data_IF_268659116731
#
_entry.id   IF_268659116731
#
_cell.length_a   1.000
_cell.length_b   1.000
_cell.length_c   1.000
_cell.angle_alpha   90.00
_cell.angle_beta   90.00
_cell.angle_gamma   90.00
#
_symmetry.space_group_name_H-M   'P 1'
#
loop_
_entity.id
_entity.type
_entity.pdbx_description
1 polymer ?
#
# COMPACT_ATOMS: atom_id res chain seq x y z
N UNK A 1 13.07 -35.78 -8.42
CA UNK A 1 14.57 -36.65 -9.31
C UNK A 1 15.03 -35.52 -10.41
N UNK A 2 14.26 -34.11 -10.46
CA UNK A 2 14.94 -33.57 -11.64
C UNK A 2 15.33 -33.76 -13.34
N UNK A 3 15.43 -34.95 -13.30
CA UNK A 3 15.72 -35.44 -14.54
C UNK A 3 14.74 -35.31 -15.20
N UNK A 4 14.78 -34.66 -16.67
CA UNK A 4 14.10 -34.60 -17.94
C UNK A 4 14.76 -34.83 -19.15
N UNK A 5 13.97 -35.43 -20.22
CA UNK A 5 14.35 -35.57 -21.70
C UNK A 5 13.66 -35.32 -22.42
N UNK A 6 14.36 -34.26 -23.32
CA UNK A 6 13.95 -33.47 -24.57
C UNK A 6 14.41 -34.04 -25.41
N UNK A 7 13.53 -34.44 -26.44
CA UNK A 7 13.75 -34.95 -27.96
C UNK A 7 13.41 -33.84 -29.19
N UNK A 8 14.39 -34.65 -30.14
CA UNK A 8 13.93 -33.40 -31.39
C UNK A 8 15.01 -32.10 -31.36
N UNK A 9 15.67 -31.68 -29.98
CA UNK A 9 16.18 -30.35 -29.98
C UNK A 9 17.46 -29.97 -30.63
N UNK A 10 17.39 -29.05 -31.48
CA UNK A 10 18.51 -28.76 -32.71
C UNK A 10 19.81 -28.14 -32.20
N UNK A 11 20.44 -28.70 -31.94
CA UNK A 11 21.97 -27.74 -31.70
C UNK A 11 22.21 -26.61 -31.44
N UNK A 12 21.58 -25.45 -32.67
CA UNK A 12 21.57 -24.39 -32.34
C UNK A 12 20.52 -23.73 -31.45
N UNK A 13 19.57 -24.42 -30.67
CA UNK A 13 18.74 -23.97 -29.48
C UNK A 13 19.19 -23.73 -28.35
N UNK A 14 18.72 -23.01 -27.50
CA UNK A 14 18.63 -22.48 -26.35
C UNK A 14 17.50 -22.79 -25.49
N UNK A 15 18.25 -23.61 -24.30
CA UNK A 15 17.37 -23.93 -23.32
C UNK A 15 17.40 -23.23 -22.20
N UNK A 16 15.80 -22.72 -21.83
CA UNK A 16 15.96 -21.76 -20.71
C UNK A 16 15.22 -22.56 -19.49
N UNK A 17 15.79 -23.00 -18.61
CA UNK A 17 15.15 -23.52 -17.13
C UNK A 17 15.35 -22.33 -16.23
N UNK A 18 13.76 -22.80 -16.05
CA UNK A 18 13.15 -21.77 -14.57
C UNK A 18 12.84 -22.62 -13.69
N UNK A 19 12.94 -22.08 -12.40
CA UNK A 19 12.16 -22.77 -11.35
C UNK A 19 11.85 -21.99 -10.31
N UNK A 20 10.62 -21.97 -9.08
CA UNK A 20 10.33 -20.58 -8.19
C UNK A 20 11.86 -21.16 -7.39
N UNK A 21 11.98 -19.80 -7.10
CA UNK A 21 12.98 -19.44 -5.98
C UNK A 21 14.57 -19.57 -6.46
N UNK A 22 15.18 -19.97 -7.79
CA UNK A 22 16.36 -20.18 -8.26
C UNK A 22 16.55 -18.60 -9.67
N UNK A 23 17.51 -18.25 -10.11
CA UNK A 23 17.44 -17.68 -10.99
C UNK A 23 17.50 -18.50 -12.56
N UNK A 24 16.77 -17.97 -13.25
CA UNK A 24 16.85 -18.25 -14.80
C UNK A 24 18.05 -18.71 -15.41
N UNK A 25 18.04 -19.76 -16.08
CA UNK A 25 19.29 -19.72 -16.68
C UNK A 25 19.31 -20.25 -18.08
N UNK A 26 19.69 -19.67 -19.14
CA UNK A 26 19.78 -19.94 -20.53
C UNK A 26 20.95 -20.99 -20.72
N UNK A 27 21.22 -22.23 -21.68
CA UNK A 27 22.18 -22.66 -22.10
C UNK A 27 22.04 -23.31 -23.25
N UNK A 28 23.09 -22.88 -23.99
CA UNK A 28 22.82 -23.68 -25.42
C UNK A 28 22.85 -24.74 -25.77
N UNK A 29 22.48 -25.58 -26.47
CA UNK A 29 22.27 -27.15 -26.24
C UNK A 29 23.75 -27.33 -27.29
N UNK A 30 23.82 -26.67 -28.53
CA UNK A 30 25.59 -27.46 -29.04
C UNK A 30 25.21 -29.49 -29.38
N UNK A 31 26.50 -29.57 -28.92
CA UNK A 31 26.74 -31.24 -29.54
C UNK A 31 26.37 -31.86 -28.06
N UNK A 32 26.33 -31.59 -27.18
CA UNK A 32 26.40 -31.92 -25.83
C UNK A 32 24.93 -33.09 -25.67
N UNK A 33 24.99 -34.51 -25.90
CA UNK A 33 23.76 -35.24 -25.34
C UNK A 33 23.18 -35.14 -23.57
N UNK A 34 24.16 -34.70 -22.39
CA UNK A 34 23.82 -34.21 -21.07
C UNK A 34 23.55 -32.86 -20.54
N UNK A 35 23.01 -32.86 -20.06
CA UNK A 35 23.47 -31.48 -19.64
C UNK A 35 23.17 -31.67 -17.37
N UNK A 36 24.08 -31.09 -17.04
CA UNK A 36 24.41 -30.85 -15.30
C UNK A 36 23.67 -29.83 -14.71
N UNK A 37 22.46 -29.27 -14.78
CA UNK A 37 22.26 -27.90 -14.46
C UNK A 37 22.16 -27.27 -13.39
N UNK A 38 22.84 -26.56 -12.59
CA UNK A 38 23.34 -26.64 -11.13
C UNK A 38 22.09 -25.13 -10.68
N UNK A 39 21.05 -25.17 -10.49
CA UNK A 39 20.24 -23.67 -10.55
C UNK A 39 20.87 -22.68 -9.41
N UNK A 40 21.07 -21.75 -9.44
CA UNK A 40 21.45 -21.06 -8.10
C UNK A 40 20.35 -20.47 -7.94
N UNK A 41 20.30 -20.06 -6.48
CA UNK A 41 18.99 -19.72 -5.48
C UNK A 41 19.36 -18.06 -5.98
N UNK A 42 18.14 -17.83 -6.19
CA UNK A 42 17.43 -16.68 -6.49
C UNK A 42 17.68 -15.77 -5.11
N UNK A 43 18.55 -15.26 -4.65
CA UNK A 43 19.04 -14.71 -3.65
C UNK A 43 17.94 -12.75 -3.74
N UNK A 44 17.57 -13.07 -5.51
CA UNK A 44 17.17 -11.68 -4.76
C UNK A 44 15.48 -11.85 -5.07
N UNK A 45 15.25 -12.51 -4.11
CA UNK A 45 13.60 -12.84 -3.26
C UNK A 45 13.76 -11.63 -2.54
N UNK A 46 13.10 -10.60 -3.27
CA UNK A 46 12.50 -9.19 -3.02
C UNK A 46 13.04 -8.48 -1.66
N UNK A 47 14.30 -8.13 -1.99
CA UNK A 47 15.29 -7.56 -0.52
C UNK A 47 13.88 -5.76 -0.55
N UNK A 48 12.38 -6.74 0.11
CA UNK A 48 11.76 -5.39 0.68
C UNK A 48 12.50 -4.17 1.26
N UNK A 49 13.15 -3.21 0.69
CA UNK A 49 13.53 -2.32 1.32
C UNK A 49 12.42 -1.36 2.01
N UNK A 50 12.30 -1.01 3.09
CA UNK A 50 11.30 -0.34 3.87
C UNK A 50 12.45 1.34 4.40
N UNK A 51 11.89 2.67 4.01
CA UNK A 51 12.09 3.37 4.62
C UNK A 51 11.66 3.99 6.16
N UNK A 52 12.67 3.65 6.88
CA UNK A 52 12.43 3.60 7.95
C UNK A 52 13.42 4.94 8.71
N UNK A 53 12.52 6.03 8.95
CA UNK A 53 13.30 7.62 9.32
C UNK A 53 14.17 8.40 7.70
N UNK A 54 14.59 8.19 8.31
CA UNK A 54 15.80 9.22 7.03
C UNK A 54 16.66 8.24 6.52
N UNK A 55 16.55 6.49 6.67
CA UNK A 55 17.16 6.26 5.98
C UNK A 55 16.49 4.61 5.41
N UNK A 56 16.90 4.26 4.21
CA UNK A 56 16.45 3.12 3.92
C UNK A 56 16.92 1.68 4.62
N UNK A 57 16.00 0.83 5.24
CA UNK A 57 17.02 -0.05 5.95
C UNK A 57 15.94 -1.80 4.63
N UNK A 58 17.13 -2.74 4.67
CA UNK A 58 16.45 -4.32 4.29
C UNK A 58 14.89 -4.12 6.00
N UNK A 59 13.88 -4.74 5.43
CA UNK A 59 12.64 -5.46 6.32
C UNK A 59 13.21 -6.16 7.16
N UNK A 60 14.24 -6.71 7.13
CA UNK A 60 15.00 -8.52 7.79
C UNK A 60 15.70 -7.88 9.18
N UNK A 61 16.10 -6.66 9.27
CA UNK A 61 16.76 -5.75 9.77
C UNK A 61 16.11 -4.50 10.87
N UNK A 62 14.72 -5.26 10.50
CA UNK A 62 13.44 -4.33 11.43
C UNK A 62 13.54 -5.45 12.43
N UNK A 63 13.75 -4.65 13.93
CA UNK A 63 13.28 -5.39 15.03
C UNK A 63 12.02 -5.35 15.69
N UNK A 64 11.37 -4.04 14.51
CA UNK A 64 10.30 -3.06 15.10
C UNK A 64 9.00 -3.83 14.28
N UNK A 65 7.76 -3.82 14.72
CA UNK A 65 6.48 -3.85 14.16
C UNK A 65 6.32 -3.09 13.16
N UNK A 66 6.45 -3.04 11.44
CA UNK A 66 6.58 -2.09 10.39
C UNK A 66 5.34 -3.14 9.45
N UNK A 67 4.56 -2.70 8.94
CA UNK A 67 3.92 -3.13 7.65
C UNK A 67 4.52 -1.92 6.58
N UNK A 68 4.15 -2.68 5.69
CA UNK A 68 5.43 -2.25 4.27
C UNK A 68 4.07 -2.64 2.89
N UNK A 69 3.82 -1.64 2.79
CA UNK A 69 2.50 -1.51 1.36
C UNK A 69 3.10 -1.28 0.20
N UNK A 70 3.37 -2.12 -1.28
CA UNK A 70 3.81 -1.30 -1.98
C UNK A 70 2.69 -1.34 -2.88
N UNK A 71 2.74 -0.14 -3.51
CA UNK A 71 1.48 0.09 -4.51
C UNK A 71 1.88 -0.56 -5.99
N UNK A 72 1.41 -1.47 -6.80
CA UNK A 72 1.67 -1.91 -7.64
C UNK A 72 0.35 -1.49 -8.29
N UNK A 73 0.71 -1.25 -9.86
CA UNK A 73 -0.98 -1.10 -10.67
C UNK A 73 -1.94 -1.93 -10.00
N UNK A 74 -1.61 -3.40 -10.17
CA UNK A 74 -3.12 -4.54 -9.72
C UNK A 74 -3.84 -4.12 -8.36
N UNK A 75 -3.18 -3.53 -7.60
CA UNK A 75 -3.84 -3.14 -6.08
C UNK A 75 -4.53 -1.26 -6.30
N UNK A 76 -4.20 -1.16 -7.04
CA UNK A 76 -4.92 -0.03 -7.87
C UNK A 76 -6.06 0.29 -8.33
N UNK A 77 -5.97 -0.73 -8.99
CA UNK A 77 -7.32 -1.32 -9.89
C UNK A 77 -8.86 -1.33 -9.05
N UNK A 78 -9.01 -1.00 -7.63
CA UNK A 78 -9.99 -0.60 -6.89
C UNK A 78 -10.31 0.98 -7.24
N UNK A 79 -11.04 1.13 -7.60
CA UNK A 79 -11.38 2.73 -7.62
C UNK A 79 -11.50 3.52 -6.51
N UNK A 80 -10.19 3.91 -5.94
CA UNK A 80 -10.33 4.80 -4.66
C UNK A 80 -9.94 5.87 -4.73
N UNK A 81 -10.49 7.11 -3.99
CA UNK A 81 -10.34 8.26 -4.43
C UNK A 81 -9.64 8.96 -3.86
N UNK A 82 -9.03 7.87 -2.38
CA UNK A 82 -8.32 8.60 -1.51
C UNK A 82 -7.06 7.39 -1.06
N UNK A 83 -6.11 7.91 -0.68
CA UNK A 83 -4.64 7.19 -0.24
C UNK A 83 -5.29 6.47 1.09
N UNK A 84 -6.39 7.29 1.74
CA UNK A 84 -6.28 6.74 3.15
C UNK A 84 -7.98 5.82 3.17
N UNK A 85 -8.53 5.66 1.67
CA UNK A 85 -9.40 4.86 1.59
C UNK A 85 -8.73 3.78 1.22
N UNK A 86 -7.60 4.03 0.84
CA UNK A 86 -6.99 2.25 0.15
C UNK A 86 -6.02 1.53 0.70
N UNK A 87 -5.81 2.63 2.30
CA UNK A 87 -4.89 1.68 3.11
C UNK A 87 -6.42 1.17 4.02
N UNK A 88 -7.42 1.31 3.89
CA UNK A 88 -8.92 0.15 4.48
C UNK A 88 -8.39 -1.79 4.56
N UNK A 89 -8.10 -2.19 5.37
CA UNK A 89 -8.25 -3.23 5.46
C UNK A 89 -6.67 -3.86 4.97
N UNK A 90 -5.88 -3.29 4.10
CA UNK A 90 -4.48 -3.52 3.65
C UNK A 90 -3.30 -3.91 4.54
N UNK A 91 -3.61 -3.29 5.92
CA UNK A 91 -2.47 -3.16 6.74
C UNK A 91 -3.64 -3.85 8.33
N UNK A 92 -2.36 -4.70 9.00
CA UNK A 92 -3.02 -4.73 10.57
C UNK A 92 -2.86 -4.31 11.44
N UNK A 93 -4.11 -3.52 11.90
CA UNK A 93 -3.58 -2.84 13.37
C UNK A 93 -3.76 -1.36 13.12
N UNK A 94 -4.31 -1.32 11.51
CA UNK A 94 -4.65 0.16 10.64
C UNK A 94 -6.28 0.52 10.69
N UNK A 95 -6.80 1.41 11.36
CA UNK A 95 -8.46 1.10 11.72
C UNK A 95 -8.92 2.70 10.54
N UNK A 96 -9.28 2.79 9.63
CA UNK A 96 -9.45 3.73 8.82
C UNK A 96 -11.34 4.26 8.63
N UNK A 97 -11.67 5.24 9.15
CA UNK A 97 -12.67 5.34 9.20
C UNK A 97 -13.17 6.75 8.51
N UNK A 98 -14.16 6.22 7.34
CA UNK A 98 -14.44 7.76 6.76
C UNK A 98 -15.92 8.47 7.56
N UNK A 99 -14.97 9.54 7.85
CA UNK A 99 -16.59 10.41 8.47
C UNK A 99 -17.45 11.25 7.43
N UNK A 100 -16.48 11.10 6.38
CA UNK A 100 -17.60 11.86 5.23
C UNK A 100 -17.98 10.73 4.14
N UNK A 101 -18.53 10.98 3.25
CA UNK A 101 -18.59 10.36 1.94
C UNK A 101 -19.33 11.44 0.76
N UNK A 102 -19.22 12.63 1.45
CA UNK A 102 -19.88 13.41 0.80
C UNK A 102 -18.68 13.80 -0.80
N UNK A 103 -19.08 14.27 -2.08
CA UNK A 103 -17.68 14.46 -3.32
C UNK A 103 -16.79 15.60 -2.56
N UNK A 104 -15.55 16.09 -2.68
CA UNK A 104 -15.01 17.17 -2.36
C UNK A 104 -14.42 17.73 -0.58
N UNK A 105 -15.30 16.59 -0.01
CA UNK A 105 -15.37 16.77 1.53
C UNK A 105 -14.89 15.11 2.02
N UNK A 106 -14.12 14.19 1.64
CA UNK A 106 -14.02 12.88 2.10
C UNK A 106 -13.45 13.50 3.04
N UNK A 107 -13.59 13.09 4.52
CA UNK A 107 -13.00 13.03 6.13
C UNK A 107 -12.64 11.35 6.08
N UNK A 108 -11.37 11.39 6.18
CA UNK A 108 -10.64 9.95 6.67
C UNK A 108 -10.09 9.90 8.05
N UNK A 109 -10.37 8.97 8.99
CA UNK A 109 -9.60 9.87 9.98
C UNK A 109 -8.58 7.81 10.27
N UNK A 110 -7.93 7.81 10.49
CA UNK A 110 -6.85 6.72 10.42
C UNK A 110 -6.22 6.65 11.96
N UNK A 111 -6.35 5.37 12.51
CA UNK A 111 -6.20 5.15 13.66
C UNK A 111 -5.16 3.88 13.61
N UNK A 112 -4.13 4.14 14.90
CA UNK A 112 -3.07 2.90 14.48
C UNK A 112 -2.92 2.07 15.96
N UNK A 113 -3.29 1.00 15.89
CA UNK A 113 -3.60 0.34 17.44
C UNK A 113 -4.65 0.33 18.06
N UNK A 114 -5.84 1.99 17.75
CA UNK A 114 -6.85 2.19 18.72
C UNK A 114 -6.52 3.71 18.69
N UNK A 115 -7.66 4.04 19.89
CA UNK A 115 -7.27 5.23 20.59
C UNK A 115 -6.73 5.17 22.06
N UNK A 116 -5.67 5.90 21.92
CA UNK A 116 -4.05 5.50 23.40
C UNK A 116 -4.07 7.18 23.48
N UNK A 117 -4.82 7.91 23.27
CA UNK A 117 -4.82 9.64 23.79
C UNK A 117 -6.41 9.82 23.73
N UNK A 118 -6.89 10.78 25.17
CA UNK A 118 -7.93 11.61 25.09
C UNK A 118 -8.30 12.57 24.15
N UNK A 119 -6.70 13.11 23.66
CA UNK A 119 -6.22 14.34 22.33
C UNK A 119 -6.27 13.95 21.06
N UNK A 120 -5.60 14.30 20.16
CA UNK A 120 -5.68 13.75 18.48
C UNK A 120 -5.12 12.77 18.57
N UNK A 121 -5.56 11.73 18.26
CA UNK A 121 -5.08 9.94 18.39
C UNK A 121 -4.46 9.83 16.74
N UNK A 122 -4.53 11.13 15.90
CA UNK A 122 -4.11 10.62 14.51
C UNK A 122 -2.55 10.24 14.53
N UNK A 123 -2.16 9.54 13.17
CA UNK A 123 -1.01 9.21 13.25
C UNK A 123 0.04 10.38 12.60
N UNK A 124 1.02 10.43 13.28
CA UNK A 124 1.85 11.66 12.26
C UNK A 124 2.26 10.27 10.61
N UNK A 125 1.95 11.69 9.58
CA UNK A 125 2.15 11.25 8.15
C UNK A 125 2.82 12.01 7.52
N UNK A 126 4.17 10.94 6.84
CA UNK A 126 5.58 12.10 6.14
C UNK A 126 5.23 11.62 5.10
N UNK A 127 5.49 12.84 4.01
CA UNK A 127 5.60 12.23 2.83
C UNK A 127 7.27 12.47 1.87
N UNK A 128 7.60 11.32 1.71
CA UNK A 128 8.82 11.82 1.48
C UNK A 128 9.77 12.68 2.43
N UNK A 129 9.30 12.64 3.77
CA UNK A 129 9.80 13.12 4.42
C UNK A 129 9.39 14.79 5.21
N UNK A 130 8.20 14.72 4.74
CA UNK A 130 7.46 16.19 4.95
C UNK A 130 5.94 15.96 5.69
N UNK A 131 5.77 16.39 6.81
CA UNK A 131 4.39 16.55 6.74
C UNK A 131 3.82 17.09 5.85
N UNK A 132 2.71 16.00 5.60
CA UNK A 132 1.49 16.81 4.62
C UNK A 132 0.30 15.50 4.77
N UNK A 133 -1.01 16.13 4.78
CA UNK A 133 -2.40 15.33 4.50
C UNK A 133 -2.00 13.91 3.57
N UNK A 134 -2.57 13.00 3.63
CA UNK A 134 -2.72 12.02 3.06
C UNK A 134 -3.84 12.30 1.92
N UNK A 135 -4.37 13.07 1.92
CA UNK A 135 -6.03 13.50 0.94
C UNK A 135 -4.92 14.81 0.20
N UNK A 136 -3.72 15.33 0.16
CA UNK A 136 -3.00 15.90 -0.87
C UNK A 136 -2.17 15.05 -1.66
N UNK A 137 -2.54 13.82 -1.51
CA UNK A 137 -1.58 13.10 -2.46
C UNK A 137 -1.87 12.26 -3.12
N UNK A 138 -1.69 12.22 -4.36
CA UNK A 138 -2.19 11.60 -5.25
C UNK A 138 -2.16 9.83 -5.64
N UNK A 139 -2.90 9.12 -5.29
CA UNK A 139 -2.65 7.59 -4.76
C UNK A 139 -1.57 6.81 -6.22
N UNK A 140 -1.83 7.41 -7.24
CA UNK A 140 -1.15 6.99 -8.29
C UNK A 140 0.56 7.59 -8.40
N UNK A 141 0.83 8.35 -8.12
CA UNK A 141 2.36 8.91 -7.37
C UNK A 141 3.29 8.13 -6.54
N UNK A 142 2.24 6.90 -5.62
CA UNK A 142 3.13 6.84 -4.40
C UNK A 142 3.37 5.36 -4.93
N UNK A 143 4.91 4.70 -4.59
CA UNK A 143 5.16 3.97 -4.97
C UNK A 143 5.23 3.16 -3.48
N UNK A 144 5.25 3.30 -2.63
CA UNK A 144 5.17 2.70 -1.18
C UNK A 144 4.93 3.24 0.19
N UNK A 145 4.02 3.02 1.07
CA UNK A 145 3.73 3.27 2.19
C UNK A 145 4.03 2.20 3.21
N UNK A 146 5.23 2.88 4.19
CA UNK A 146 5.70 1.95 5.15
C UNK A 146 4.76 2.45 6.58
N UNK A 147 4.12 1.97 7.72
CA UNK A 147 3.44 1.94 8.80
C UNK A 147 4.14 1.75 9.86
N UNK A 148 4.50 2.07 10.93
CA UNK A 148 5.23 2.05 12.15
C UNK A 148 4.70 1.88 12.98
N UNK A 149 4.23 0.89 13.43
CA UNK A 149 3.41 0.66 14.96
C UNK A 149 3.96 0.60 16.31
N UNK A 150 5.26 0.66 16.28
CA UNK A 150 5.80 0.53 17.56
C UNK A 150 6.68 1.22 17.67
N UNK A 151 6.64 1.52 19.19
CA UNK A 151 7.40 2.42 19.93
C UNK A 151 9.30 2.35 19.72
N UNK A 152 9.48 1.48 19.49
CA UNK A 152 10.90 1.59 18.63
C UNK A 152 11.38 1.94 17.56
N UNK A 153 10.52 1.93 16.78
CA UNK A 153 11.03 2.37 15.29
C UNK A 153 9.81 3.17 15.36
N UNK A 154 9.09 3.92 16.01
CA UNK A 154 8.47 5.16 16.14
C UNK A 154 9.57 6.59 16.89
N UNK A 155 10.64 5.51 17.54
CA UNK A 155 11.46 6.69 18.77
C UNK A 155 12.07 7.37 17.98
N UNK A 156 12.71 7.77 16.63
CA UNK A 156 13.13 8.54 15.64
C UNK A 156 12.10 9.99 15.93
N UNK A 157 10.88 9.95 15.59
CA UNK A 157 10.35 10.76 15.52
C UNK A 157 9.66 11.31 16.94
N UNK A 158 10.18 10.97 17.68
CA UNK A 158 10.16 11.33 19.27
C UNK A 158 8.10 11.60 19.76
N UNK A 159 7.83 12.39 20.51
CA UNK A 159 6.60 12.32 20.67
C UNK A 159 5.22 12.64 20.02
N UNK A 160 6.28 13.36 18.91
CA UNK A 160 4.89 13.01 17.57
C UNK A 160 4.53 11.98 16.77
N UNK A 161 5.48 10.73 17.04
CA UNK A 161 5.42 9.31 16.85
C UNK A 161 4.76 8.33 17.51
N UNK A 162 4.23 8.93 18.47
CA UNK A 162 3.61 8.27 20.26
C UNK A 162 2.36 7.28 19.34
N UNK A 163 1.63 8.03 18.19
CA UNK A 163 0.42 7.43 18.06
C UNK A 163 0.64 6.11 17.07
N UNK A 164 1.73 6.21 16.10
CA UNK A 164 2.31 6.05 15.04
C UNK A 164 2.88 6.93 14.16
N UNK A 165 3.57 6.11 13.03
CA UNK A 165 4.36 6.62 12.03
C UNK A 165 3.14 6.33 10.61
N UNK A 166 2.71 7.47 9.82
CA UNK A 166 3.16 6.64 7.98
C UNK A 166 3.89 7.09 7.25
N UNK A 167 4.51 6.80 6.51
CA UNK A 167 5.77 7.12 5.62
C UNK A 167 5.82 6.79 4.24
N UNK A 168 5.27 7.50 3.59
CA UNK A 168 4.39 7.64 2.28
C UNK A 168 5.90 8.05 1.26
N UNK A 169 6.17 7.35 0.57
CA UNK A 169 7.25 7.34 -0.60
C UNK A 169 6.43 7.10 -2.27
N UNK A 170 6.97 8.32 -2.30
CA UNK A 170 6.24 8.46 -3.73
C UNK A 170 7.35 8.25 -4.94
N UNK A 171 6.59 8.06 -6.11
CA UNK A 171 7.23 7.43 -7.10
C UNK A 171 8.44 8.41 -7.73
N UNK A 172 10.20 7.77 -7.79
CA UNK A 172 11.09 8.66 -8.10
C UNK A 172 10.62 8.34 -9.91
N UNK A 173 11.42 9.79 -10.36
CA UNK A 173 11.98 9.38 -11.76
C UNK A 173 13.29 8.82 -12.05
N UNK A 174 13.72 7.74 -13.34
CA UNK A 174 14.64 7.14 -13.22
C UNK A 174 15.29 7.79 -14.58
N UNK A 175 16.63 7.71 -14.60
CA UNK A 175 17.99 7.88 -15.11
C UNK A 175 17.22 7.18 -17.03
N UNK A 176 17.08 7.79 -18.00
CA UNK A 176 16.76 6.69 -19.00
C UNK A 176 15.72 7.34 -20.22
N UNK A 177 14.92 6.83 -20.68
CA UNK A 177 13.82 6.85 -21.57
C UNK A 177 12.62 7.56 -20.95
N UNK A 178 11.98 8.63 -22.06
CA UNK A 178 11.04 9.65 -21.40
C UNK A 178 9.92 8.78 -20.56
N UNK A 179 9.09 8.20 -20.42
CA UNK A 179 7.86 7.90 -20.27
C UNK A 179 7.00 8.10 -19.70
N UNK A 180 5.57 8.54 -20.82
CA UNK A 180 4.68 9.40 -20.51
C UNK A 180 3.37 8.23 -20.42
N UNK A 181 3.04 8.80 -19.16
CA UNK A 181 2.00 7.74 -19.36
C UNK A 181 0.42 8.61 -18.83
N UNK A 182 -0.42 8.18 -19.22
CA UNK A 182 -2.09 9.00 -19.50
C UNK A 182 -3.62 7.50 -18.77
N UNK A 183 -3.38 8.10 -17.18
CA UNK A 183 -4.80 7.53 -17.31
C UNK A 183 -5.58 8.04 -16.75
N UNK A 184 -6.60 8.23 -17.13
CA UNK A 184 -8.14 8.83 -16.87
C UNK A 184 -9.48 8.30 -16.48
N UNK A 185 -9.35 8.12 -14.83
CA UNK A 185 -11.26 7.98 -13.82
C UNK A 185 -11.92 8.48 -14.18
N UNK A 186 -12.88 7.98 -15.12
CA UNK A 186 -14.33 8.77 -14.46
C UNK A 186 -15.34 8.02 -13.34
N UNK A 187 -15.62 8.61 -12.64
CA UNK A 187 -16.99 8.53 -11.57
C UNK A 187 -18.17 9.05 -11.42
N UNK A 188 -19.22 8.64 -11.69
CA UNK A 188 -20.45 9.22 -11.19
C UNK A 188 -20.69 9.08 -9.84
N UNK A 189 -20.75 9.73 -8.78
CA UNK A 189 -21.48 8.82 -7.68
C UNK A 189 -22.75 9.93 -7.64
N UNK A 190 -23.65 9.40 -6.97
CA UNK A 190 -25.11 9.74 -6.59
C UNK A 190 -25.13 9.17 -4.80
N UNK A 191 -25.79 10.03 -4.27
CA UNK A 191 -26.25 9.98 -2.34
C UNK A 191 -27.09 8.52 -2.82
N UNK A 192 -27.01 7.56 -1.97
CA UNK A 192 -27.43 6.52 -2.02
C UNK A 192 -28.93 6.30 -1.49
N UNK A 193 -29.09 7.02 -0.49
CA UNK A 193 -30.03 7.97 0.34
C UNK A 193 -30.02 9.08 1.06
N UNK A 194 -31.08 10.29 0.70
CA UNK A 194 -31.03 11.06 1.38
C UNK A 194 -32.07 11.15 2.41
N UNK A 195 -31.47 11.56 3.51
CA UNK A 195 -32.20 11.73 5.04
C UNK A 195 -33.48 12.75 4.67
N UNK A 196 -34.41 12.09 4.81
CA UNK A 196 -35.27 13.40 4.76
C UNK A 196 -35.42 14.20 6.08
N UNK A 197 -35.30 15.69 5.42
CA UNK A 197 -35.13 16.46 6.11
C UNK A 197 -36.04 17.12 7.16
N UNK A 198 -36.83 16.95 8.10
CA UNK A 198 -37.55 17.73 8.88
C UNK A 198 -37.68 19.07 8.60
N UNK A 199 -38.56 19.82 7.83
CA UNK A 199 -38.85 21.20 7.56
C UNK A 199 -39.53 21.93 7.76
N UNK A 200 -40.48 21.06 8.59
CA UNK A 200 -41.68 21.96 9.62
C UNK A 200 -41.74 21.99 10.94
N UNK A 201 -41.56 23.27 11.08
CA UNK A 201 -41.44 22.72 13.05
C UNK A 201 -42.23 21.95 14.05
N UNK A 202 -43.15 22.23 13.18
CA UNK A 202 -44.62 21.56 13.59
C UNK A 202 -43.87 19.62 14.12
N UNK A 203 -43.40 19.28 12.74
CA UNK A 203 -42.54 17.64 13.06
C UNK A 203 -41.78 17.90 13.44
N UNK A 204 -40.81 18.30 13.78
CA UNK A 204 -39.58 18.62 14.43
C UNK A 204 -40.32 18.89 16.16
N UNK A 205 -40.82 19.26 16.22
CA UNK A 205 -41.44 18.79 17.92
C UNK A 205 -42.20 17.78 18.45
N UNK A 206 -42.44 17.32 17.26
CA UNK A 206 -43.12 16.10 17.35
C UNK A 206 -42.15 14.95 17.48
N UNK A 207 -41.45 14.56 16.74
CA UNK A 207 -40.02 13.88 16.55
C UNK A 207 -39.23 13.93 17.89
N UNK A 208 -39.15 15.37 18.37
CA UNK A 208 -38.18 15.44 19.86
C UNK A 208 -38.98 15.06 20.77
N UNK A 209 -40.51 15.39 20.73
CA UNK A 209 -41.11 15.05 21.91
C UNK A 209 -41.26 13.27 22.13
N UNK A 210 -41.04 12.75 20.87
CA UNK A 210 -41.31 11.21 20.56
C UNK A 210 -40.32 10.56 20.99
N UNK A 211 -38.87 11.38 21.08
CA UNK A 211 -37.35 10.92 21.62
C UNK A 211 -37.30 11.16 22.94
N UNK A 212 -38.01 12.23 23.65
CA UNK A 212 -38.44 12.10 24.89
C UNK A 212 -38.60 11.46 25.32
N UNK A 213 -39.77 10.50 25.02
CA UNK A 213 -40.91 9.17 25.79
C UNK A 213 -40.16 8.02 25.53
N UNK A 214 -39.38 7.29 25.13
CA UNK A 214 -38.78 6.60 24.39
C UNK A 214 -37.52 6.36 25.41
#
# INVERSE_FOLDING_TARGET
DGKFTLEGVSADSKLSVSYIGYMAQEIVVGNKGAFEIVLKDDTQALEEVVVVGYAAQKKVNLTGSVASLNFTDEKLSRPVTTIAASLSGMAAGVNVMNTSSQPNAEGSSILIRGVGTMNDAGPLILVDGMEMSLNEVNPNDVASISILKDAASCAIYGNRGANGVILVTTKRGSDGKINVTYSGKFSYQTPAKLIRQVTDYADYMEFVNEGYLN
#
